data_IF_642609329878
#
_entry.id   IF_642609329878
#
_cell.length_a   1.000
_cell.length_b   1.000
_cell.length_c   1.000
_cell.angle_alpha   90.00
_cell.angle_beta   90.00
_cell.angle_gamma   90.00
#
_symmetry.space_group_name_H-M   'P 1'
#
loop_
_entity.id
_entity.type
_entity.pdbx_description
1 polymer ?
#
# COMPACT_ATOMS: atom_id res chain seq x y z
N UNK A 1 -16.20 7.57 -25.29
CA UNK A 1 -15.06 7.82 -24.38
C UNK A 1 -15.11 8.71 -22.84
N UNK A 2 -16.43 9.06 -22.67
CA UNK A 2 -16.41 10.60 -22.06
C UNK A 2 -16.84 9.25 -20.65
N UNK A 3 -17.73 8.48 -21.27
CA UNK A 3 -18.55 7.46 -19.84
C UNK A 3 -18.38 6.86 -18.63
N UNK A 4 -16.99 6.50 -19.01
CA UNK A 4 -16.20 5.84 -17.99
C UNK A 4 -15.86 6.40 -16.86
N UNK A 5 -15.13 7.54 -17.02
CA UNK A 5 -14.59 8.69 -15.65
C UNK A 5 -15.57 8.96 -15.13
N UNK A 6 -17.08 9.14 -15.36
CA UNK A 6 -18.21 9.67 -14.79
C UNK A 6 -18.80 8.67 -13.93
N UNK A 7 -18.25 7.79 -13.63
CA UNK A 7 -18.75 6.23 -13.07
C UNK A 7 -17.98 5.84 -12.23
N UNK A 8 -16.51 6.79 -11.49
CA UNK A 8 -15.92 6.36 -10.29
C UNK A 8 -16.08 8.03 -9.48
N UNK A 9 -17.34 7.03 -9.14
CA UNK A 9 -17.76 7.83 -7.61
C UNK A 9 -17.08 7.76 -6.60
N UNK A 10 -17.11 8.32 -5.40
CA UNK A 10 -16.05 7.72 -4.33
C UNK A 10 -16.65 6.43 -3.09
N UNK A 11 -18.20 6.26 -3.93
CA UNK A 11 -18.60 5.34 -3.42
C UNK A 11 -18.47 3.54 -4.71
N UNK A 12 -18.05 4.22 -5.85
CA UNK A 12 -17.56 3.21 -6.47
C UNK A 12 -16.67 2.82 -6.29
N UNK A 13 -15.38 3.91 -6.00
CA UNK A 13 -14.23 3.64 -5.32
C UNK A 13 -14.33 2.41 -4.23
N UNK A 14 -15.21 2.89 -3.67
CA UNK A 14 -15.36 2.03 -1.99
C UNK A 14 -15.57 0.65 -2.40
N UNK A 15 -16.40 0.57 -3.25
CA UNK A 15 -17.06 -0.71 -4.24
C UNK A 15 -16.24 -1.77 -4.35
N UNK A 16 -15.10 -1.01 -5.10
CA UNK A 16 -14.39 -1.75 -6.31
C UNK A 16 -13.19 -2.27 -5.38
N UNK A 17 -12.90 -1.57 -3.79
CA UNK A 17 -12.34 -1.77 -2.65
C UNK A 17 -12.90 -2.86 -1.96
N UNK A 18 -14.16 -2.97 -1.73
CA UNK A 18 -15.04 -3.77 -1.58
C UNK A 18 -15.01 -4.93 -2.57
N UNK A 19 -14.50 -5.16 -3.68
CA UNK A 19 -14.40 -6.51 -4.35
C UNK A 19 -13.22 -6.89 -3.89
N UNK A 20 -11.78 -6.75 -2.93
CA UNK A 20 -11.35 -7.04 -2.39
C UNK A 20 -11.63 -7.52 -0.88
N UNK A 21 -12.80 -7.65 -0.68
CA UNK A 21 -13.61 -7.98 0.71
C UNK A 21 -14.02 -9.50 -0.08
N UNK A 22 -13.14 -10.56 -0.38
CA UNK A 22 -13.56 -11.64 -0.54
C UNK A 22 -13.20 -12.52 0.52
N UNK A 23 -13.41 -11.99 1.64
CA UNK A 23 -13.59 -13.24 2.84
C UNK A 23 -14.83 -12.59 3.80
N UNK A 24 -15.66 -13.42 4.22
CA UNK A 24 -16.43 -13.00 4.75
C UNK A 24 -16.31 -12.33 6.34
N UNK A 25 -17.25 -11.37 6.92
CA UNK A 25 -17.24 -10.74 7.85
C UNK A 25 -16.06 -10.77 8.64
N UNK A 26 -14.96 -9.78 8.29
CA UNK A 26 -13.95 -9.42 8.88
C UNK A 26 -13.44 -9.90 10.22
N UNK A 27 -14.43 -9.73 11.30
CA UNK A 27 -14.29 -9.54 12.53
C UNK A 27 -14.14 -10.94 12.96
N UNK A 28 -15.59 -11.71 12.31
CA UNK A 28 -16.24 -13.11 13.18
C UNK A 28 -15.17 -14.25 12.11
N UNK A 29 -14.59 -13.74 11.12
CA UNK A 29 -13.47 -14.47 10.31
C UNK A 29 -12.31 -14.64 11.13
N UNK A 30 -11.66 -12.86 11.44
CA UNK A 30 -10.44 -12.88 12.78
C UNK A 30 -10.45 -13.66 13.75
N UNK A 31 -11.55 -13.61 14.53
CA UNK A 31 -11.34 -14.37 15.79
C UNK A 31 -11.39 -15.82 15.55
N UNK A 32 -12.40 -16.34 14.55
CA UNK A 32 -12.32 -18.01 14.13
C UNK A 32 -11.09 -18.49 13.95
N UNK A 33 -10.11 -17.14 12.76
CA UNK A 33 -8.81 -18.20 12.44
C UNK A 33 -7.61 -17.76 13.52
N UNK A 34 -7.79 -16.39 14.34
CA UNK A 34 -7.30 -16.51 15.56
C UNK A 34 -7.12 -17.95 16.71
N UNK A 35 -8.40 -18.50 16.84
CA UNK A 35 -8.81 -19.01 17.60
C UNK A 35 -8.19 -20.77 17.03
N UNK A 36 -8.36 -21.30 15.85
CA UNK A 36 -8.13 -21.91 14.94
C UNK A 36 -6.45 -21.74 15.46
N UNK A 37 -5.90 -21.01 14.74
CA UNK A 37 -4.27 -20.95 14.98
C UNK A 37 -3.67 -20.84 16.68
N UNK A 38 -4.59 -20.51 17.61
CA UNK A 38 -4.04 -20.60 19.08
C UNK A 38 -4.19 -22.09 19.11
N UNK A 39 -5.39 -23.02 18.76
CA UNK A 39 -5.62 -24.36 18.85
C UNK A 39 -4.32 -25.37 18.34
N UNK A 40 -3.43 -24.71 17.33
CA UNK A 40 -2.63 -25.38 16.70
C UNK A 40 -1.13 -25.52 17.23
N UNK A 41 -1.06 -24.02 17.34
CA UNK A 41 0.34 -23.40 17.33
C UNK A 41 0.85 -22.73 18.99
N UNK A 42 -0.59 -22.35 19.84
CA UNK A 42 -0.74 -21.94 21.05
C UNK A 42 0.34 -23.02 21.32
N UNK A 43 1.16 -22.29 22.93
CA UNK A 43 2.38 -22.55 23.58
C UNK A 43 3.30 -22.86 22.61
N UNK A 44 3.65 -23.08 21.36
CA UNK A 44 4.74 -22.94 20.30
C UNK A 44 5.46 -22.15 19.87
N UNK A 45 4.12 -21.31 19.26
CA UNK A 45 4.63 -20.16 18.11
C UNK A 45 3.15 -19.13 18.97
N UNK A 46 3.88 -17.55 18.64
CA UNK A 46 3.33 -16.34 19.45
C UNK A 46 2.29 -16.08 17.87
N UNK A 47 0.92 -16.39 18.61
CA UNK A 47 -0.16 -15.75 17.74
C UNK A 47 -0.45 -14.19 17.50
N UNK A 48 -0.72 -13.48 16.70
CA UNK A 48 -0.23 -12.05 16.48
C UNK A 48 -1.92 -12.07 15.53
N UNK A 49 -2.33 -10.99 15.50
CA UNK A 49 -3.27 -10.36 14.80
C UNK A 49 -2.82 -9.20 14.30
N UNK A 50 -2.45 -9.01 13.00
CA UNK A 50 -1.52 -7.45 12.39
C UNK A 50 -2.37 -7.17 11.90
N UNK A 51 -2.57 -5.80 11.09
CA UNK A 51 -2.82 -5.42 10.31
C UNK A 51 -2.04 -5.09 9.02
N UNK A 52 -2.80 -6.07 7.97
CA UNK A 52 -2.24 -5.53 6.67
C UNK A 52 -2.65 -4.16 6.04
N UNK A 53 -1.57 -3.22 6.23
CA UNK A 53 -1.33 -2.04 5.08
C UNK A 53 -1.40 -2.66 3.16
N UNK A 54 -3.02 -2.32 2.78
CA UNK A 54 -3.31 -3.07 1.62
C UNK A 54 -2.87 -1.98 0.84
N UNK A 55 -2.55 -0.96 1.18
CA UNK A 55 -1.81 0.35 -0.31
C UNK A 55 -0.70 0.14 0.07
N UNK A 56 0.50 -0.61 -0.90
CA UNK A 56 1.63 -0.39 -1.19
C UNK A 56 2.21 1.00 -1.59
N UNK A 57 3.08 2.00 -1.74
CA UNK A 57 3.57 2.81 -2.25
C UNK A 57 3.68 2.60 -3.99
N UNK A 58 3.53 1.17 -4.01
CA UNK A 58 3.43 1.09 -6.03
C UNK A 58 2.60 1.17 -6.43
N UNK A 59 1.90 2.91 -6.75
CA UNK A 59 1.25 3.30 -7.28
C UNK A 59 0.44 3.07 -9.12
N UNK A 60 2.17 2.95 -9.65
CA UNK A 60 1.86 2.72 -11.02
C UNK A 60 1.49 1.43 -11.24
N UNK A 61 1.75 0.65 -10.55
CA UNK A 61 1.09 -1.04 -11.09
C UNK A 61 -0.35 -0.91 -10.50
N UNK A 62 -0.97 -0.12 -9.49
CA UNK A 62 -2.35 -0.17 -9.10
C UNK A 62 -2.78 0.90 -10.32
N UNK A 63 -2.29 1.67 -11.04
CA UNK A 63 -2.82 2.72 -12.24
C UNK A 63 -2.49 1.88 -13.27
N UNK A 64 -2.05 0.88 -13.72
CA UNK A 64 -1.90 -0.33 -14.78
C UNK A 64 -3.31 -1.36 -14.71
N UNK A 65 -3.07 -2.01 -13.19
CA UNK A 65 -4.27 -3.07 -12.93
C UNK A 65 -5.83 -2.44 -13.41
N UNK A 66 -6.08 -0.97 -13.53
CA UNK A 66 -6.96 -0.32 -13.79
C UNK A 66 -7.00 0.05 -15.66
N UNK A 67 -6.18 0.29 -15.94
CA UNK A 67 -5.76 1.05 -17.45
C UNK A 67 -5.24 -0.03 -18.54
N UNK A 68 -4.70 -1.03 -18.09
CA UNK A 68 -4.05 -1.71 -18.50
C UNK A 68 -2.30 -1.39 -19.13
N UNK A 69 -1.41 -2.03 -18.67
CA UNK A 69 0.21 -1.34 -18.34
C UNK A 69 0.42 -1.02 -19.99
N UNK A 70 0.21 -1.70 -21.29
CA UNK A 70 0.65 -1.52 -22.39
C UNK A 70 0.16 0.04 -22.56
N UNK A 71 -1.06 0.41 -22.03
CA UNK A 71 -2.39 1.52 -22.59
C UNK A 71 -1.41 2.80 -21.67
N UNK A 72 -0.82 2.76 -20.75
CA UNK A 72 -0.72 3.44 -19.44
C UNK A 72 0.90 3.68 -20.35
N UNK A 73 1.64 3.34 -20.68
CA UNK A 73 3.01 3.39 -21.27
C UNK A 73 2.87 4.26 -22.59
N UNK A 74 1.89 3.96 -23.11
CA UNK A 74 1.90 5.11 -24.56
C UNK A 74 1.14 6.30 -24.10
N UNK A 75 0.23 6.51 -23.17
CA UNK A 75 -0.40 7.52 -22.99
C UNK A 75 0.45 8.20 -21.62
N UNK A 76 1.77 8.14 -21.16
CA UNK A 76 2.89 8.89 -21.05
C UNK A 76 3.30 9.64 -22.01
N UNK A 77 3.24 9.16 -22.85
CA UNK A 77 3.41 10.48 -24.43
C UNK A 77 2.30 10.73 -25.19
N UNK A 78 1.61 10.14 -24.98
CA UNK A 78 0.26 10.62 -26.02
C UNK A 78 -0.50 11.54 -25.02
N UNK A 79 -0.54 11.44 -23.52
CA UNK A 79 -1.45 12.38 -22.77
C UNK A 79 -0.99 12.35 -21.39
N UNK A 80 0.19 12.55 -21.10
CA UNK A 80 1.36 13.13 -19.98
C UNK A 80 0.36 13.86 -19.08
N UNK A 81 -0.55 14.28 -19.08
CA UNK A 81 -1.06 15.58 -18.18
C UNK A 81 -2.32 14.47 -17.75
N UNK A 82 -2.81 13.65 -18.16
CA UNK A 82 -3.96 12.46 -17.88
C UNK A 82 -3.21 11.68 -16.45
N UNK A 83 -2.09 11.10 -16.94
CA UNK A 83 -1.44 10.25 -16.60
C UNK A 83 -0.66 11.27 -14.90
N UNK A 84 -0.37 12.04 -14.75
CA UNK A 84 -0.35 13.04 -13.60
C UNK A 84 -1.32 13.50 -13.10
N UNK A 85 -2.16 13.44 -13.43
CA UNK A 85 -3.69 14.02 -12.62
C UNK A 85 -4.17 12.35 -12.20
N UNK A 86 -3.78 11.19 -13.05
CA UNK A 86 -4.27 9.80 -12.09
C UNK A 86 -3.83 9.39 -10.82
N UNK A 87 -2.09 9.67 -11.53
CA UNK A 87 -1.27 9.65 -10.47
C UNK A 87 -1.56 10.50 -8.96
N UNK A 88 -1.63 11.33 -9.80
CA UNK A 88 -1.86 12.50 -8.05
C UNK A 88 -3.47 12.26 -7.04
N UNK A 89 -4.33 12.15 -8.12
CA UNK A 89 -5.41 11.41 -7.48
C UNK A 89 -5.41 9.91 -6.87
N UNK A 90 -4.32 8.95 -7.30
CA UNK A 90 -3.95 7.75 -6.23
C UNK A 90 -3.19 8.43 -5.47
N UNK A 91 -2.42 8.90 -5.53
CA UNK A 91 -1.17 9.46 -4.27
C UNK A 91 -2.08 10.25 -3.56
N UNK A 92 -2.96 11.16 -3.58
CA UNK A 92 -3.20 12.18 -2.07
C UNK A 92 -4.69 10.76 -1.48
N UNK A 93 -5.24 10.37 -2.48
CA UNK A 93 -5.99 9.14 -1.57
C UNK A 93 -5.15 7.96 -0.97
N UNK A 94 -3.78 7.27 -0.95
CA UNK A 94 -3.29 6.93 -0.62
C UNK A 94 -2.91 7.71 0.93
N UNK A 95 -2.43 8.29 0.48
CA UNK A 95 -1.66 9.44 1.63
C UNK A 95 -2.88 9.46 2.76
N UNK A 96 -3.78 10.35 2.35
CA UNK A 96 -5.08 10.50 3.11
C UNK A 96 -5.23 8.74 3.97
N UNK A 97 -5.34 7.42 3.57
CA UNK A 97 -5.78 6.43 3.91
C UNK A 97 -4.41 6.25 5.09
N UNK A 98 -3.07 6.20 4.61
CA UNK A 98 -2.28 6.16 5.41
C UNK A 98 -2.30 6.83 6.89
N UNK A 99 -2.37 8.19 6.51
CA UNK A 99 -2.77 9.25 7.99
C UNK A 99 -3.90 8.98 8.63
N UNK A 100 -4.97 8.18 8.31
CA UNK A 100 -5.99 7.76 8.71
C UNK A 100 -6.02 6.79 9.41
N UNK A 101 -5.32 5.41 8.94
CA UNK A 101 -5.02 4.65 9.75
C UNK A 101 -3.65 4.67 10.87
N UNK A 102 -2.91 5.65 11.02
CA UNK A 102 -2.28 6.20 12.15
C UNK A 102 -2.60 6.86 13.10
N UNK A 103 -3.58 7.65 12.56
CA UNK A 103 -4.98 8.52 13.79
C UNK A 103 -5.79 7.79 14.49
N UNK A 104 -6.17 6.62 13.75
CA UNK A 104 -7.21 5.93 14.46
C UNK A 104 -6.26 4.68 14.92
N UNK A 105 -5.20 4.51 14.95
CA UNK A 105 -4.48 3.44 15.72
C UNK A 105 -4.60 2.20 15.08
N UNK A 106 -4.56 2.23 13.86
CA UNK A 106 -5.29 1.00 13.32
C UNK A 106 -3.67 0.16 12.65
N UNK A 107 -2.61 0.82 12.69
CA UNK A 107 -1.32 0.26 12.50
C UNK A 107 -0.85 -0.96 13.26
N UNK A 108 0.23 -2.07 13.06
CA UNK A 108 0.92 -2.82 13.59
C UNK A 108 2.33 -2.83 12.73
N UNK A 109 3.36 -3.20 14.40
CA UNK A 109 4.33 -3.10 13.53
C UNK A 109 4.94 -4.66 12.87
N UNK A 110 5.92 -3.60 11.48
CA UNK A 110 6.32 -4.44 10.78
C UNK A 110 7.76 -4.79 10.78
N UNK A 111 8.14 -4.88 11.66
CA UNK A 111 10.11 -4.75 12.21
C UNK A 111 10.90 -5.98 12.32
N UNK A 112 10.03 -7.52 12.36
CA UNK A 112 10.31 -8.56 12.43
C UNK A 112 10.25 -9.66 11.26
N UNK A 113 9.62 -10.56 11.31
CA UNK A 113 9.49 -11.90 10.54
C UNK A 113 8.40 -11.56 9.72
N UNK A 114 7.76 -9.99 9.30
CA UNK A 114 6.76 -9.54 8.53
C UNK A 114 7.75 -9.28 7.00
N UNK A 115 7.06 -9.52 5.91
CA UNK A 115 6.97 -9.73 4.77
C UNK A 115 6.97 -8.02 4.13
N UNK A 116 8.03 -7.33 4.09
CA UNK A 116 8.42 -5.96 3.39
C UNK A 116 8.28 -6.09 2.52
N UNK A 117 7.56 -6.56 1.04
CA UNK A 117 7.93 -6.50 -0.26
C UNK A 117 8.79 -7.12 -0.45
N UNK A 118 9.35 -6.42 -1.98
CA UNK A 118 10.48 -6.89 -2.56
C UNK A 118 11.81 -6.96 -1.84
N UNK A 119 11.98 -6.04 -0.83
CA UNK A 119 12.55 -6.01 0.51
C UNK A 119 13.37 -7.24 1.17
N UNK A 120 12.23 -8.37 1.42
CA UNK A 120 12.17 -9.56 1.57
C UNK A 120 11.60 -9.13 3.37
N UNK A 121 12.47 -9.79 4.41
CA UNK A 121 11.86 -9.56 5.53
C UNK A 121 12.30 -8.40 6.63
N UNK A 122 11.45 -7.48 7.65
CA UNK A 122 11.84 -6.33 7.97
C UNK A 122 12.56 -6.68 9.22
N UNK A 123 13.04 -7.70 9.62
CA UNK A 123 14.22 -7.25 10.82
C UNK A 123 15.15 -6.43 10.74
N UNK A 124 14.49 -5.57 11.89
CA UNK A 124 15.71 -4.36 11.93
C UNK A 124 15.62 -3.91 13.53
N UNK A 125 16.94 -3.13 13.85
CA UNK A 125 17.30 -2.72 15.33
C UNK A 125 16.82 -1.17 15.62
N UNK A 126 16.70 -0.54 14.22
CA UNK A 126 16.45 0.87 13.75
C UNK A 126 15.12 0.91 14.01
N UNK A 127 13.95 0.26 13.91
CA UNK A 127 12.54 0.82 14.25
C UNK A 127 12.16 -0.18 15.20
N UNK A 128 11.44 0.24 16.00
CA UNK A 128 10.34 1.52 15.66
C UNK A 128 11.26 2.76 16.40
N UNK A 129 11.08 4.15 16.11
CA UNK A 129 12.00 5.54 16.57
C UNK A 129 12.01 4.94 18.01
N UNK A 130 13.07 5.91 18.28
CA UNK A 130 13.39 5.63 20.24
C UNK A 130 12.96 6.18 20.94
N UNK A 131 11.78 7.33 20.30
CA UNK A 131 10.84 7.63 20.54
C UNK A 131 9.35 7.02 21.06
N UNK A 132 8.98 5.66 20.63
CA UNK A 132 8.24 4.82 20.35
C UNK A 132 7.15 4.66 21.60
N UNK A 133 6.10 4.68 21.98
CA UNK A 133 5.42 4.93 23.40
C UNK A 133 4.43 3.73 23.33
N UNK A 134 4.26 2.85 22.07
CA UNK A 134 3.50 1.65 22.00
C UNK A 134 2.71 2.05 21.23
N UNK A 135 2.33 3.42 20.72
CA UNK A 135 1.06 3.46 19.49
C UNK A 135 1.90 3.62 18.49
N UNK A 136 1.55 2.69 17.12
CA UNK A 136 2.33 2.73 16.00
C UNK A 136 2.12 3.80 15.53
N UNK A 137 2.84 4.70 14.62
CA UNK A 137 2.87 5.41 13.61
C UNK A 137 3.96 4.73 11.99
N UNK A 138 3.81 5.62 11.36
CA UNK A 138 3.70 5.22 9.78
C UNK A 138 5.73 5.50 9.88
N UNK A 139 6.14 6.21 10.62
CA UNK A 139 7.29 6.55 10.70
C UNK A 139 8.04 5.52 11.97
N UNK A 140 7.64 4.42 12.31
CA UNK A 140 7.86 3.44 13.18
C UNK A 140 7.69 1.78 12.28
N UNK A 141 7.10 2.41 10.96
CA UNK A 141 7.32 0.96 10.10
C UNK A 141 8.25 1.03 8.59
N UNK A 142 8.64 0.08 8.13
CA UNK A 142 8.94 -0.32 7.33
C UNK A 142 8.22 0.53 5.79
N UNK A 143 8.21 1.05 5.07
CA UNK A 143 7.43 1.87 3.72
C UNK A 143 7.56 0.50 2.63
N UNK A 144 7.12 0.52 1.60
CA UNK A 144 7.17 -0.15 0.26
C UNK A 144 6.79 0.37 -0.67
N UNK A 145 7.69 0.55 -1.67
CA UNK A 145 7.08 1.21 -2.96
C UNK A 145 8.02 -0.10 -3.95
N UNK A 146 7.03 -0.08 -5.62
CA UNK A 146 8.07 -0.56 -6.57
C UNK A 146 7.30 0.03 -7.72
N UNK A 147 7.76 -0.45 -8.80
CA UNK A 147 7.41 -0.27 -10.19
C UNK A 147 8.03 -0.90 -10.63
N UNK A 148 7.53 -2.07 -11.37
CA UNK A 148 8.41 -3.53 -11.72
C UNK A 148 7.77 -3.49 -13.17
N UNK A 149 6.62 -3.12 -13.25
CA UNK A 149 5.57 -2.90 -14.06
C UNK A 149 6.32 -2.33 -15.66
N UNK A 150 6.74 -0.95 -15.01
CA UNK A 150 7.43 -0.33 -16.25
C UNK A 150 9.22 -0.02 -16.09
N UNK A 151 9.45 -0.92 -15.49
CA UNK A 151 11.12 -1.15 -15.93
C UNK A 151 11.81 -1.02 -17.28
N UNK A 152 10.77 -0.95 -17.89
CA UNK A 152 11.19 -0.23 -19.46
C UNK A 152 11.34 0.58 -19.98
N UNK A 153 10.59 1.67 -18.92
CA UNK A 153 11.26 3.28 -19.66
C UNK A 153 12.05 4.02 -19.37
N UNK A 154 12.20 5.23 -19.43
CA UNK A 154 13.28 6.00 -18.99
C UNK A 154 13.57 5.83 -17.92
N UNK A 155 15.14 6.64 -17.17
CA UNK A 155 14.99 7.09 -16.37
C UNK A 155 14.14 8.34 -15.56
N UNK A 156 14.52 9.34 -16.85
CA UNK A 156 13.63 10.61 -16.83
C UNK A 156 11.87 10.33 -16.76
N UNK A 157 11.47 9.70 -17.21
CA UNK A 157 10.26 9.00 -17.41
C UNK A 157 9.71 7.99 -16.13
N UNK A 158 10.88 7.19 -15.30
CA UNK A 158 10.78 6.88 -14.58
C UNK A 158 10.41 7.76 -13.08
N UNK A 159 11.19 9.06 -13.18
CA UNK A 159 11.27 10.03 -12.06
C UNK A 159 10.01 10.95 -12.43
N UNK A 160 9.27 10.95 -13.42
CA UNK A 160 8.41 11.92 -13.85
C UNK A 160 6.90 11.26 -13.55
N UNK A 161 6.85 9.88 -13.96
CA UNK A 161 5.53 9.44 -14.00
C UNK A 161 5.12 8.40 -12.75
N UNK A 162 6.07 8.22 -11.80
CA UNK A 162 6.47 7.26 -10.99
C UNK A 162 7.11 8.04 -9.42
N UNK A 163 8.30 7.74 -9.55
CA UNK A 163 9.75 8.24 -8.37
C UNK A 163 8.66 9.37 -7.73
N UNK A 164 8.92 10.26 -8.22
CA UNK A 164 8.56 11.57 -7.74
C UNK A 164 7.09 11.59 -6.61
N UNK A 165 6.09 11.02 -7.40
CA UNK A 165 4.37 10.48 -6.12
C UNK A 165 4.78 9.74 -5.07
N UNK A 166 5.91 8.72 -5.33
CA UNK A 166 5.80 7.21 -4.33
C UNK A 166 7.37 7.71 -3.48
N UNK A 167 7.83 8.93 -3.42
CA UNK A 167 8.68 9.78 -2.77
C UNK A 167 7.76 10.45 -1.58
N UNK A 168 6.35 11.09 -2.35
CA UNK A 168 5.39 11.38 -1.37
C UNK A 168 4.85 10.64 -0.75
N UNK A 169 5.17 9.61 -0.43
CA UNK A 169 4.67 8.60 0.31
C UNK A 169 5.18 7.88 1.54
N UNK A 170 6.78 7.39 0.51
CA UNK A 170 7.57 6.95 1.38
C UNK A 170 7.91 7.62 2.15
N UNK A 171 7.86 9.21 2.01
CA UNK A 171 8.74 10.03 3.47
C UNK A 171 8.13 9.85 4.54
N UNK A 172 6.64 9.74 5.18
CA UNK A 172 5.95 8.81 5.95
C UNK A 172 7.02 8.06 6.80
N UNK A 173 7.51 7.10 6.15
CA UNK A 173 7.93 6.11 6.95
C UNK A 173 9.48 6.24 7.48
N UNK A 174 9.79 5.52 8.39
CA UNK A 174 10.92 5.26 9.24
C UNK A 174 12.26 4.71 8.24
N UNK A 175 11.83 3.49 7.24
CA UNK A 175 12.82 2.41 6.69
C UNK A 175 12.05 2.43 5.10
N UNK A 176 12.52 2.47 4.13
CA UNK A 176 11.96 2.23 2.98
C UNK A 176 12.21 0.84 2.15
N UNK A 177 11.80 0.17 1.27
CA UNK A 177 12.31 -0.61 0.65
C UNK A 177 11.60 -0.15 -0.43
N UNK A 178 12.34 -0.17 -1.61
CA UNK A 178 12.45 0.56 -3.24
C UNK A 178 12.94 -0.84 -4.30
#
# INVERSE_FOLDING_TARGET
>A
MKAIVDRLDFDSYKSLLRGLTRFGDREQGTQRNVDAAEDVFGGILRVEVKAWLPAGCSLIGQLASYRGLDQIMLDMIDRPEWVHKAMGFLCDATEKLLLQAEAEGSLTLNNRSDYNGSGGQGWTDELPQKDFAGRVRLKDLWGMAEAQEIAQVSPAMHEEFVLQYQRRLLRHFGLNCY
#
